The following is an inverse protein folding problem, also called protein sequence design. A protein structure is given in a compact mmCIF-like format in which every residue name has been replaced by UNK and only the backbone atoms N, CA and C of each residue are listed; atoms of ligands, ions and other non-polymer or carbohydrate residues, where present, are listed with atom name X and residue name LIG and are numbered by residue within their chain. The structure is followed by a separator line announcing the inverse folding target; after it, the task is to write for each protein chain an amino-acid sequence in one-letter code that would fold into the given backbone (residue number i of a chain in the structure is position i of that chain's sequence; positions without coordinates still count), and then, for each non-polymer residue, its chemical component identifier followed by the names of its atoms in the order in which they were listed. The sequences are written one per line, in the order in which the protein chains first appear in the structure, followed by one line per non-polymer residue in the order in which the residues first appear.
data_IF_014848145951
#
_entry.id   IF_014848145951
#
_cell.length_a   1.000
_cell.length_b   1.000
_cell.length_c   1.000
_cell.angle_alpha   90.00
_cell.angle_beta   90.00
_cell.angle_gamma   90.00
#
_symmetry.space_group_name_H-M   'P 1'
#
loop_
_entity.id
_entity.type
_entity.pdbx_description
1 polymer ?
#
# COMPACT_ATOMS: atom_id res chain seq x y z
N UNK A 1 -8.06 -19.16 -13.21
CA UNK A 1 -8.73 -18.33 -13.45
C UNK A 1 -9.02 -17.37 -12.06
N UNK A 2 -8.07 -16.76 -11.61
CA UNK A 2 -8.00 -15.75 -10.03
C UNK A 2 -8.37 -14.29 -10.46
N UNK A 3 -10.09 -14.27 -10.62
CA UNK A 3 -10.36 -12.74 -11.02
C UNK A 3 -10.10 -12.42 -9.77
N UNK A 4 -9.31 -11.07 -9.99
CA UNK A 4 -9.14 -10.27 -8.79
C UNK A 4 -10.21 -9.81 -8.14
N UNK A 5 -10.35 -9.91 -6.59
CA UNK A 5 -11.27 -9.09 -6.00
C UNK A 5 -11.00 -8.00 -5.31
N UNK A 6 -11.19 -6.74 -5.82
CA UNK A 6 -10.62 -5.41 -4.93
C UNK A 6 -11.95 -4.69 -4.46
N UNK A 7 -11.50 -4.38 -3.03
CA UNK A 7 -12.05 -3.86 -1.85
C UNK A 7 -11.81 -2.38 -1.74
N UNK A 8 -12.78 -1.64 -1.88
CA UNK A 8 -12.81 -0.14 -2.28
C UNK A 8 -12.83 0.48 -0.56
N UNK A 9 -11.68 0.51 0.18
CA UNK A 9 -11.81 1.59 1.27
C UNK A 9 -11.40 2.84 0.68
N UNK A 10 -10.98 3.22 -0.31
CA UNK A 10 -10.38 4.37 -0.97
C UNK A 10 -12.10 5.37 -1.63
N UNK A 11 -11.91 6.23 -1.40
CA UNK A 11 -13.02 7.11 -2.02
C UNK A 11 -12.53 7.38 -4.01
N UNK A 12 -13.64 6.91 -4.53
CA UNK A 12 -13.39 6.43 -5.89
C UNK A 12 -13.04 7.97 -7.01
N UNK A 13 -13.51 9.33 -6.13
CA UNK A 13 -13.43 10.52 -6.35
C UNK A 13 -11.66 11.42 -6.01
N UNK A 14 -11.30 9.86 -4.95
CA UNK A 14 -9.60 10.94 -4.58
C UNK A 14 -8.45 10.37 -5.41
N UNK A 15 -7.61 11.25 -6.41
CA UNK A 15 -7.00 10.65 -7.45
C UNK A 15 -7.41 9.60 -8.34
N UNK A 16 -9.03 9.56 -8.34
CA UNK A 16 -9.66 8.79 -8.94
C UNK A 16 -9.49 7.25 -8.50
N UNK A 17 -9.25 7.24 -7.47
CA UNK A 17 -9.23 6.07 -6.51
C UNK A 17 -7.93 5.51 -6.42
N UNK A 18 -7.19 6.37 -6.28
CA UNK A 18 -5.40 5.92 -7.04
C UNK A 18 -5.21 5.46 -8.01
N UNK A 19 -6.00 5.66 -9.73
CA UNK A 19 -5.78 5.29 -10.67
C UNK A 19 -6.81 3.87 -10.70
N UNK A 20 -7.25 2.81 -9.24
CA UNK A 20 -8.08 1.87 -9.54
C UNK A 20 -9.10 1.91 -9.96
N UNK A 21 -9.74 2.75 -10.45
CA UNK A 21 -11.27 2.77 -11.24
C UNK A 21 -10.59 2.31 -12.32
N UNK A 22 -10.13 2.71 -13.22
CA UNK A 22 -9.33 2.22 -14.39
C UNK A 22 -8.55 0.62 -14.80
N UNK A 23 -7.84 0.80 -13.58
CA UNK A 23 -6.88 -0.66 -13.50
C UNK A 23 -7.64 -1.70 -13.21
N UNK A 24 -9.22 -1.83 -12.59
CA UNK A 24 -9.96 -3.07 -11.91
C UNK A 24 -10.51 -2.86 -13.63
N UNK A 25 -11.17 -1.97 -13.52
CA UNK A 25 -12.48 -2.65 -14.98
C UNK A 25 -11.38 -2.79 -16.20
N UNK A 26 -9.94 -2.28 -16.38
CA UNK A 26 -9.08 -2.90 -17.93
C UNK A 26 -8.86 -4.42 -17.29
N UNK A 27 -8.57 -4.80 -15.90
CA UNK A 27 -8.41 -6.39 -15.64
C UNK A 27 -9.45 -6.80 -15.60
N UNK A 28 -11.29 -6.37 -15.20
CA UNK A 28 -12.14 -7.39 -15.09
C UNK A 28 -12.61 -7.86 -13.67
N UNK A 29 -11.91 -6.72 -13.10
CA UNK A 29 -11.84 -6.98 -11.43
C UNK A 29 -13.02 -6.94 -10.95
N UNK A 30 -13.89 -7.97 -10.06
CA UNK A 30 -15.33 -7.07 -9.19
C UNK A 30 -14.65 -6.52 -7.70
N UNK A 31 -15.49 -5.29 -8.13
CA UNK A 31 -15.31 -4.43 -7.55
C UNK A 31 -16.49 -4.89 -5.94
N UNK A 32 -16.04 -4.84 -4.44
CA UNK A 32 -16.50 -5.12 -3.56
C UNK A 32 -16.72 -3.25 -2.87
N UNK A 33 -17.60 -2.92 -1.96
CA UNK A 33 -17.76 -1.85 -2.12
C UNK A 33 -18.38 -1.52 -0.96
N UNK A 34 -17.70 -0.84 0.22
CA UNK A 34 -18.61 -0.54 1.32
C UNK A 34 -18.71 1.27 1.80
N UNK A 35 -19.98 1.09 2.38
CA UNK A 35 -20.41 2.57 2.70
C UNK A 35 -19.46 3.41 3.86
N UNK A 36 -18.67 2.55 4.66
CA UNK A 36 -17.95 3.40 5.57
C UNK A 36 -16.61 2.63 6.10
N UNK A 37 -15.48 2.74 6.24
CA UNK A 37 -14.53 2.15 6.49
C UNK A 37 -14.52 1.98 8.08
N UNK A 38 -15.00 0.38 8.54
CA UNK A 38 -14.65 -0.04 9.68
C UNK A 38 -14.28 -1.00 9.90
N UNK A 39 -13.18 -1.14 10.58
CA UNK A 39 -11.98 -2.47 10.52
C UNK A 39 -12.95 -3.83 10.61
N UNK A 40 -13.99 -4.06 11.32
CA UNK A 40 -14.61 -5.78 11.37
C UNK A 40 -15.43 -6.17 10.31
N UNK A 41 -16.22 -4.45 9.64
CA UNK A 41 -16.33 -4.65 7.98
C UNK A 41 -15.44 -5.46 7.21
N UNK A 42 -14.43 -4.81 7.50
CA UNK A 42 -13.28 -4.49 6.36
C UNK A 42 -12.65 -6.23 6.34
N UNK A 43 -12.53 -6.80 7.52
CA UNK A 43 -11.96 -7.74 7.76
C UNK A 43 -13.51 -9.29 7.43
N UNK A 44 -14.57 -9.16 7.58
CA UNK A 44 -15.23 -9.80 7.28
C UNK A 44 -16.07 -9.69 5.55
N UNK A 45 -15.59 -8.68 5.12
CA UNK A 45 -15.96 -8.60 3.51
C UNK A 45 -14.09 -9.01 2.79
N UNK A 46 -13.42 -9.25 3.59
CA UNK A 46 -12.02 -9.77 3.00
C UNK A 46 -12.75 -11.63 2.89
N UNK A 47 -12.87 -11.63 4.08
CA UNK A 47 -13.64 -13.09 3.87
C UNK A 47 -14.29 -13.91 3.11
N UNK A 48 -15.64 -12.74 3.33
CA UNK A 48 -16.77 -13.36 2.68
C UNK A 48 -16.74 -12.97 1.11
N UNK A 49 -16.23 -12.30 0.97
CA UNK A 49 -16.03 -12.15 -0.45
C UNK A 49 -14.78 -12.61 -1.04
N UNK A 50 -13.58 -13.08 -0.37
CA UNK A 50 -12.61 -13.56 -1.31
C UNK A 50 -11.59 -11.95 -1.74
N UNK A 51 -11.77 -10.96 -1.06
CA UNK A 51 -11.05 -9.92 -1.27
C UNK A 51 -9.38 -10.38 -1.92
N UNK A 52 -9.02 -10.09 -3.02
CA UNK A 52 -7.33 -9.98 -3.13
C UNK A 52 -6.65 -8.94 -3.04
N UNK A 53 -7.52 -7.58 -3.30
CA UNK A 53 -6.59 -6.37 -3.65
C UNK A 53 -7.60 -5.09 -2.73
N UNK A 54 -6.46 -4.40 -2.33
CA UNK A 54 -7.61 -3.36 -1.26
C UNK A 54 -6.20 -2.12 -1.75
N UNK A 55 -6.42 -0.99 -1.45
CA UNK A 55 -5.75 0.09 -1.56
C UNK A 55 -6.10 0.68 -0.21
N UNK A 56 -5.19 1.47 0.70
CA UNK A 56 -5.90 2.50 2.29
C UNK A 56 -4.70 3.19 2.46
N UNK A 57 -5.08 4.23 3.01
CA UNK A 57 -4.39 5.49 4.16
C UNK A 57 -4.08 4.71 5.20
N UNK A 58 -2.55 4.76 5.52
CA UNK A 58 -1.65 3.81 6.83
C UNK A 58 -3.02 3.98 8.33
N UNK A 59 -3.99 5.15 7.93
CA UNK A 59 -4.97 5.31 9.22
C UNK A 59 -5.77 4.36 9.36
N UNK A 60 -6.10 3.74 8.22
CA UNK A 60 -7.16 2.29 7.96
C UNK A 60 -6.39 0.80 8.30
N UNK A 61 -5.23 0.93 8.05
CA UNK A 61 -4.20 -0.33 8.63
C UNK A 61 -3.72 -0.23 10.23
N UNK A 62 -3.89 1.20 10.80
CA UNK A 62 -3.98 1.40 12.05
C UNK A 62 -5.14 1.13 12.78
N UNK A 63 -6.16 1.09 12.51
CA UNK A 63 -7.56 0.76 12.75
C UNK A 63 -7.74 -0.39 12.72
N UNK A 64 -7.46 -0.87 11.68
CA UNK A 64 -7.52 -2.41 11.68
C UNK A 64 -6.71 -3.34 12.72
N UNK A 65 -5.70 -2.95 12.88
CA UNK A 65 -4.54 -3.74 13.94
C UNK A 65 -5.15 -3.98 15.17
N UNK A 66 -5.54 -2.31 15.27
CA UNK A 66 -5.91 -1.71 16.99
C UNK A 66 -7.13 -2.60 17.31
N UNK A 67 -8.10 -3.33 16.93
CA UNK A 67 -8.92 -4.11 16.89
C UNK A 67 -8.44 -5.23 18.24
N UNK A 68 -9.39 -5.99 19.28
CA UNK A 68 -8.98 -6.88 19.97
C UNK A 68 -9.05 -7.63 18.60
N UNK A 69 -8.28 -9.17 19.08
CA UNK A 69 -7.89 -10.11 18.39
C UNK A 69 -8.05 -10.10 17.14
N UNK A 70 -7.30 -9.23 16.82
CA UNK A 70 -6.73 -8.71 15.48
C UNK A 70 -5.64 -9.62 14.89
N UNK A 71 -4.47 -10.00 15.22
CA UNK A 71 -3.44 -10.89 15.18
C UNK A 71 -4.43 -12.27 14.72
N UNK A 72 -5.52 -12.66 15.15
CA UNK A 72 -5.97 -13.73 14.84
C UNK A 72 -6.86 -13.66 13.28
N UNK A 73 -7.17 -12.72 12.51
CA UNK A 73 -7.33 -12.83 11.40
C UNK A 73 -6.43 -13.17 10.30
N UNK A 74 -6.99 -13.44 9.42
CA UNK A 74 -5.94 -14.10 7.93
C UNK A 74 -6.12 -13.21 6.73
N UNK A 75 -5.05 -12.50 6.39
CA UNK A 75 -5.20 -11.90 5.54
C UNK A 75 -4.33 -12.61 4.01
N UNK A 76 -4.17 -13.87 4.42
CA UNK A 76 -3.54 -14.67 3.08
C UNK A 76 -3.83 -14.27 1.81
N UNK A 77 -3.06 -14.07 1.51
CA UNK A 77 -3.47 -13.71 -0.47
C UNK A 77 -4.18 -12.56 -0.75
N UNK A 78 -4.12 -11.20 0.47
CA UNK A 78 -4.43 -9.96 -0.03
C UNK A 78 -3.42 -9.04 0.16
N UNK A 79 -2.94 -8.37 -1.40
CA UNK A 79 -2.34 -7.50 -1.64
C UNK A 79 -3.18 -6.63 -0.99
N UNK A 80 -2.25 -5.32 0.03
CA UNK A 80 -2.60 -4.19 0.36
C UNK A 80 -1.90 -3.26 -0.53
N UNK A 81 -2.10 -1.96 -0.91
CA UNK A 81 -1.39 -1.11 -1.46
C UNK A 81 -2.17 0.28 -0.22
N UNK A 82 -0.67 0.88 0.52
CA UNK A 82 -0.70 1.99 1.36
C UNK A 82 0.25 3.40 0.75
N UNK A 83 -0.50 4.36 1.19
CA UNK A 83 -0.09 5.42 0.98
C UNK A 83 -0.61 6.77 1.38
N UNK A 84 -0.18 8.18 0.70
CA UNK A 84 -1.05 9.56 1.73
C UNK A 84 -0.20 9.68 2.77
N UNK A 85 0.26 9.14 3.68
CA UNK A 85 1.37 9.00 4.64
C UNK A 85 2.43 7.54 4.55
N UNK A 86 3.50 8.43 4.82
CA UNK A 86 4.29 6.94 5.63
C UNK A 86 3.71 6.04 6.64
N UNK A 87 3.70 4.80 6.18
CA UNK A 87 2.91 3.31 7.44
C UNK A 87 4.15 3.37 8.38
N UNK A 88 3.69 3.44 9.40
CA UNK A 88 4.61 2.24 10.66
C UNK A 88 5.29 1.15 10.20
N UNK A 89 6.60 0.97 10.48
CA UNK A 89 7.28 -0.27 10.10
C UNK A 89 6.53 -1.52 10.88
N UNK A 90 6.07 -0.96 12.29
CA UNK A 90 5.40 -2.01 12.87
C UNK A 90 3.85 -2.91 12.66
N UNK A 91 3.13 -1.52 11.77
CA UNK A 91 2.04 -1.73 11.42
C UNK A 91 2.16 -2.65 10.00
N UNK A 92 3.42 -2.18 9.21
CA UNK A 92 3.33 -3.26 7.96
C UNK A 92 4.01 -4.81 8.51
N UNK A 93 4.47 -4.80 9.47
CA UNK A 93 5.20 -5.98 10.16
C UNK A 93 3.55 -6.94 10.77
N UNK A 94 2.56 -6.65 11.10
CA UNK A 94 1.90 -6.62 11.62
C UNK A 94 0.62 -7.20 10.89
N UNK A 95 0.54 -6.34 9.83
CA UNK A 95 -0.74 -7.38 8.78
C UNK A 95 0.42 -8.00 8.07
N UNK A 96 1.59 -8.31 7.92
CA UNK A 96 2.20 -9.31 7.28
C UNK A 96 2.37 -10.12 7.67
N UNK A 97 2.74 -10.45 9.15
CA UNK A 97 1.92 -11.80 10.37
C UNK A 97 0.76 -12.13 9.86
N UNK A 98 -0.16 -11.59 9.53
CA UNK A 98 -1.33 -12.18 9.23
C UNK A 98 -1.54 -12.29 7.73
N UNK A 99 -0.79 -12.28 6.57
CA UNK A 99 -0.55 -13.27 5.52
C UNK A 99 -0.41 -11.65 4.11
N UNK A 100 -0.99 -10.38 5.02
CA UNK A 100 -1.07 -9.89 3.61
C UNK A 100 0.26 -9.62 2.99
N UNK A 101 0.22 -8.93 2.03
CA UNK A 101 1.26 -8.52 0.91
C UNK A 101 1.34 -7.28 1.34
N UNK A 102 2.03 -6.25 2.09
CA UNK A 102 1.98 -4.91 1.67
C UNK A 102 3.01 -3.89 0.93
N UNK A 103 2.35 -3.34 0.40
CA UNK A 103 2.63 -2.41 -0.42
C UNK A 103 2.95 -0.76 -0.01
N UNK A 104 3.94 -0.69 -0.09
CA UNK A 104 3.58 1.09 0.38
C UNK A 104 4.47 1.74 -1.26
N UNK A 105 3.10 3.10 -1.66
CA UNK A 105 3.52 3.78 -2.75
C UNK A 105 3.45 5.11 -2.12
N UNK A 106 4.35 6.27 -3.16
CA UNK A 106 4.11 7.73 -3.29
C UNK A 106 3.34 7.99 -4.39
N UNK A 107 2.96 9.04 -4.28
CA UNK A 107 2.07 9.67 -4.93
C UNK A 107 1.23 10.78 -4.94
N UNK A 108 0.77 11.55 -5.62
CA UNK A 108 0.40 13.19 -5.08
C UNK A 108 -1.09 13.20 -6.45
N UNK A 109 -2.22 14.08 -5.99
CA UNK A 109 -2.69 14.30 -7.23
C UNK A 109 -2.01 14.97 -8.62
N UNK A 110 -0.95 15.86 -8.10
CA UNK A 110 0.15 16.82 -9.04
C UNK A 110 0.73 15.79 -9.51
N UNK A 111 0.97 14.68 -9.56
CA UNK A 111 1.46 13.46 -10.13
C UNK A 111 0.73 12.67 -10.48
N UNK A 112 -0.51 13.03 -10.62
CA UNK A 112 -1.63 12.06 -11.53
C UNK A 112 -1.88 10.44 -11.15
N UNK A 113 -1.05 10.42 -9.30
CA UNK A 113 -1.28 9.13 -8.16
C UNK A 113 -0.16 8.83 -8.40
N UNK A 114 -0.58 7.32 -7.90
CA UNK A 114 1.45 6.97 -7.58
C UNK A 114 2.31 6.88 -8.45
N UNK A 115 3.44 7.55 -8.63
CA UNK A 115 4.76 7.39 -8.97
C UNK A 115 5.79 6.60 -8.26
N UNK A 116 5.99 6.04 -7.70
CA UNK A 116 6.97 5.22 -6.71
C UNK A 116 6.10 4.45 -6.25
N UNK A 117 7.14 3.00 -5.81
CA UNK A 117 6.43 2.15 -5.38
C UNK A 117 7.87 1.06 -4.45
N UNK A 118 7.47 0.64 -3.51
CA UNK A 118 8.32 0.11 -2.39
C UNK A 118 8.33 -1.39 -2.66
N UNK A 119 8.83 -1.81 -3.92
CA UNK A 119 8.81 -3.49 -4.02
C UNK A 119 9.90 -4.25 -4.15
N UNK A 120 9.33 -5.67 -3.03
CA UNK A 120 10.84 -6.47 -2.48
C UNK A 120 11.50 -6.82 -3.87
N UNK A 121 12.90 -6.62 -2.78
CA UNK A 121 13.93 -6.85 -3.88
C UNK A 121 14.57 -8.30 -3.22
N UNK A 122 15.37 -8.67 -4.00
CA UNK A 122 15.35 -10.17 -4.01
C UNK A 122 16.75 -10.27 -2.90
N UNK A 123 17.39 -9.53 -2.56
CA UNK A 123 18.27 -9.40 -0.78
C UNK A 123 17.84 -9.49 0.09
N UNK A 124 16.21 -9.11 0.13
CA UNK A 124 15.65 -9.12 1.41
C UNK A 124 14.98 -10.18 1.93
N UNK A 125 15.13 -11.41 1.27
CA UNK A 125 14.68 -12.91 1.94
C UNK A 125 15.55 -13.60 2.92
N UNK A 126 16.84 -12.67 3.03
CA UNK A 126 17.65 -13.10 4.23
C UNK A 126 17.81 -11.94 5.01
N UNK A 127 16.89 -11.31 5.24
CA UNK A 127 16.01 -10.15 6.22
C UNK A 127 15.87 -10.25 7.07
N UNK A 128 15.61 -9.98 8.82
CA UNK A 128 14.84 -10.10 9.50
C UNK A 128 13.62 -9.61 8.86
N UNK A 129 11.92 -9.84 9.57
CA UNK A 129 10.81 -9.12 9.35
C UNK A 129 10.88 -7.56 9.99
N UNK A 130 11.64 -7.43 10.75
CA UNK A 130 11.90 -6.21 11.26
C UNK A 130 12.98 -5.37 10.28
N UNK A 131 13.63 -5.40 9.81
CA UNK A 131 14.22 -5.06 8.88
C UNK A 131 14.03 -5.16 7.54
N UNK A 132 12.82 -5.66 7.11
CA UNK A 132 12.23 -5.45 5.96
C UNK A 132 11.01 -4.90 6.01
N UNK A 133 10.16 -4.68 7.27
CA UNK A 133 8.98 -3.72 7.45
C UNK A 133 9.91 -2.00 7.81
N UNK A 134 11.07 -1.88 8.19
CA UNK A 134 11.66 -0.61 7.85
C UNK A 134 12.36 -0.36 6.49
N UNK A 135 12.53 -1.27 5.40
CA UNK A 135 12.89 -0.91 4.31
C UNK A 135 11.30 -0.64 3.85
N UNK A 136 10.27 -1.82 3.91
CA UNK A 136 8.98 -1.39 3.13
C UNK A 136 8.42 0.23 3.39
N UNK A 137 8.67 0.25 4.66
CA UNK A 137 8.29 1.81 4.98
C UNK A 137 9.16 3.42 4.20
N UNK A 138 9.57 2.92 3.58
CA UNK A 138 9.95 3.32 2.69
C UNK A 138 9.44 3.68 1.38
N UNK A 139 9.20 5.24 0.55
CA UNK A 139 8.58 5.15 -0.73
C UNK A 139 8.91 4.39 -1.80
N UNK A 140 9.77 3.80 -1.75
CA UNK A 140 10.63 3.50 -2.97
C UNK A 140 11.16 4.19 -4.26
N UNK A 141 11.26 3.51 -5.66
CA UNK A 141 11.41 3.97 -6.48
C UNK A 141 10.72 4.34 -7.51
N UNK A 142 10.45 4.99 -8.30
CA UNK A 142 10.12 4.96 -9.59
C UNK A 142 9.03 4.17 -9.95
N UNK A 143 8.01 3.69 -10.72
CA UNK A 143 7.75 2.48 -11.41
C UNK A 143 7.59 2.44 -12.61
N UNK A 144 7.87 1.78 -13.73
CA UNK A 144 8.35 1.98 -15.03
C UNK A 144 7.33 2.82 -15.33
N UNK A 145 6.44 3.08 -15.31
CA UNK A 145 4.92 3.41 -15.99
C UNK A 145 5.43 5.34 -16.17
N UNK A 146 5.78 5.60 -15.07
CA UNK A 146 5.91 6.86 -14.27
C UNK A 146 7.36 7.48 -14.11
N UNK A 147 8.23 6.64 -14.70
CA UNK A 147 9.99 6.98 -15.22
C UNK A 147 10.12 8.61 -15.44
N UNK A 148 9.60 9.54 -14.78
CA UNK A 148 9.59 10.75 -15.20
C UNK A 148 11.43 11.49 -14.88
N UNK A 149 11.90 10.50 -14.23
CA UNK A 149 12.94 11.10 -13.52
C UNK A 149 13.25 11.88 -12.17
N UNK A 150 12.24 10.98 -11.45
CA UNK A 150 12.12 11.36 -9.93
C UNK A 150 13.58 11.65 -9.34
N UNK A 151 13.63 12.56 -8.78
CA UNK A 151 15.19 12.82 -7.65
C UNK A 151 14.74 13.79 -6.20
N UNK A 152 15.74 13.78 -5.38
CA UNK A 152 15.17 14.32 -4.53
C UNK A 152 16.18 15.50 -3.92
N UNK A 153 15.76 16.82 -3.79
CA UNK A 153 16.31 18.00 -4.04
C UNK A 153 16.27 18.42 -2.18
N UNK A 154 17.99 19.14 -2.14
CA UNK A 154 17.67 20.57 -1.63
C UNK A 154 16.82 21.38 -1.74
N UNK A 155 17.05 22.47 -0.33
CA UNK A 155 15.66 23.66 -0.80
C UNK A 155 16.37 24.92 -1.80
N UNK A 156 17.52 24.57 -2.30
CA UNK A 156 18.29 25.22 -3.45
C UNK A 156 18.20 23.73 -4.70
N UNK A 157 17.25 23.42 -4.92
CA UNK A 157 17.16 22.10 -5.86
C UNK A 157 18.51 21.70 -6.76
N UNK A 158 19.28 21.13 -5.28
CA UNK A 158 20.67 20.39 -5.91
C UNK A 158 20.25 18.95 -5.29
N UNK A 159 20.84 17.84 -5.83
CA UNK A 159 20.54 16.79 -5.64
C UNK A 159 21.07 16.34 -4.01
N UNK A 160 20.64 15.89 -3.47
CA UNK A 160 20.59 15.27 -2.70
C UNK A 160 21.43 13.79 -2.71
N UNK A 161 22.57 13.28 -1.98
CA UNK A 161 23.38 12.13 -1.87
C UNK A 161 21.88 10.87 -2.10
N UNK A 162 22.19 9.92 -2.46
CA UNK A 162 21.39 8.91 -2.29
C UNK A 162 22.18 7.63 -1.36
N UNK A 163 21.74 8.11 -0.46
CA UNK A 163 22.55 7.58 1.30
C UNK A 163 21.34 7.09 2.10
N UNK A 164 20.54 7.81 2.02
CA UNK A 164 19.57 7.63 3.00
C UNK A 164 19.58 8.43 4.17
N UNK A 165 20.96 9.35 4.02
CA UNK A 165 20.80 10.17 5.63
C UNK A 165 20.92 12.08 5.15
N UNK A 166 20.66 11.76 4.02
CA UNK A 166 20.00 13.25 4.34
C UNK A 166 18.76 13.54 3.80
N UNK A 167 18.11 14.35 3.97
CA UNK A 167 16.91 14.78 3.87
C UNK A 167 16.59 15.88 2.40
N UNK A 168 15.49 15.85 1.65
CA UNK A 168 15.50 16.36 0.48
C UNK A 168 14.26 17.32 1.00
#
# INVERSE_FOLDING_TARGET
NYASKYLWTLPMFHCNGWCFTWATTAVGATNVCLRRVDPLEVYRLIEEESVTHMCCAPTVLTSMYSIPDADQQDLSGVTIMTAGAPPAPQVIRSMENMGAHVLHTYGLTETYGPTAICAIQPDWKEKSSEEVANLKARQGVAYVVADTGMRVVDTEMNDVERNGSQMG
#
